data_IF_247015533606
#
_entry.id   IF_247015533606
#
_cell.length_a   1.000
_cell.length_b   1.000
_cell.length_c   1.000
_cell.angle_alpha   90.00
_cell.angle_beta   90.00
_cell.angle_gamma   90.00
#
_symmetry.space_group_name_H-M   'P 1'
#
loop_
_entity.id
_entity.type
_entity.pdbx_description
1 polymer ?
#
# COMPACT_ATOMS: atom_id res chain seq x y z
N UNK A 1 3.28 0.81 -41.12
CA UNK A 1 2.79 -0.41 -41.30
C UNK A 1 2.68 -0.84 -39.87
N UNK A 2 1.75 -1.46 -39.06
CA UNK A 2 1.22 -2.78 -38.34
C UNK A 2 1.72 -3.67 -38.77
N UNK A 3 2.32 -4.41 -37.84
CA UNK A 3 2.30 -5.61 -37.97
C UNK A 3 1.86 -6.95 -36.84
N UNK A 4 0.84 -8.15 -36.87
CA UNK A 4 0.14 -8.46 -35.96
C UNK A 4 -0.18 -9.06 -34.82
N UNK A 5 -0.96 -9.31 -33.87
CA UNK A 5 -0.80 -10.34 -32.66
C UNK A 5 -1.10 -11.29 -33.16
N UNK A 6 -0.62 -12.21 -32.57
CA UNK A 6 -0.61 -14.15 -32.45
C UNK A 6 -1.50 -13.84 -30.95
N UNK A 7 -2.45 -14.54 -31.16
CA UNK A 7 -3.27 -15.00 -30.25
C UNK A 7 -2.86 -16.96 -30.48
N UNK A 8 -2.55 -17.34 -29.50
CA UNK A 8 -2.77 -19.10 -29.42
C UNK A 8 -3.52 -19.48 -28.69
N UNK A 9 -4.58 -20.28 -29.34
CA UNK A 9 -5.26 -20.63 -28.37
C UNK A 9 -4.93 -22.33 -28.48
N UNK A 10 -4.99 -22.87 -26.65
CA UNK A 10 -5.26 -24.40 -26.84
C UNK A 10 -6.37 -24.97 -25.98
N UNK A 11 -7.11 -25.18 -27.16
CA UNK A 11 -8.18 -26.24 -26.54
C UNK A 11 -7.81 -27.58 -25.64
N UNK A 12 -8.63 -28.10 -25.26
CA UNK A 12 -8.26 -29.01 -24.18
C UNK A 12 -8.73 -30.41 -24.77
N UNK A 13 -7.86 -31.36 -24.47
CA UNK A 13 -7.87 -33.02 -24.37
C UNK A 13 -8.74 -33.99 -23.68
N UNK A 14 -10.01 -34.39 -23.97
CA UNK A 14 -10.52 -35.39 -23.38
C UNK A 14 -10.38 -36.29 -24.06
N UNK A 15 -10.09 -38.42 -23.91
CA UNK A 15 -10.86 -38.77 -23.17
C UNK A 15 -10.02 -39.94 -22.83
N UNK A 16 -11.07 -41.07 -22.42
CA UNK A 16 -11.77 -41.29 -21.41
C UNK A 16 -11.05 -42.41 -20.25
N UNK A 17 -11.91 -42.72 -19.01
CA UNK A 17 -11.88 -43.53 -18.35
C UNK A 17 -12.68 -43.43 -16.82
N UNK A 18 -13.77 -44.34 -17.17
CA UNK A 18 -15.00 -44.56 -15.79
C UNK A 18 -14.04 -45.45 -14.60
N UNK A 19 -14.67 -45.64 -13.52
CA UNK A 19 -14.16 -46.18 -12.50
C UNK A 19 -14.67 -45.57 -11.28
N UNK A 20 -15.65 -46.48 -10.25
CA UNK A 20 -16.80 -45.90 -9.58
C UNK A 20 -16.06 -46.01 -8.18
N UNK A 21 -16.30 -45.24 -7.38
CA UNK A 21 -16.62 -46.09 -5.52
C UNK A 21 -15.87 -44.51 -4.66
N UNK A 22 -16.04 -44.00 -3.94
CA UNK A 22 -15.83 -43.66 -2.29
C UNK A 22 -14.86 -43.11 -1.82
N UNK A 23 -14.91 -41.99 -1.07
CA UNK A 23 -14.26 -41.91 -0.15
C UNK A 23 -14.32 -42.98 1.36
N UNK A 24 -12.96 -42.62 1.74
CA UNK A 24 -12.58 -42.23 3.53
C UNK A 24 -11.72 -41.13 3.42
N UNK A 25 -11.73 -40.47 4.26
CA UNK A 25 -10.94 -39.41 4.71
C UNK A 25 -10.42 -40.58 5.59
N UNK A 26 -9.21 -40.31 5.72
CA UNK A 26 -8.12 -40.80 6.71
C UNK A 26 -6.63 -39.66 6.90
N UNK A 27 -6.42 -39.40 7.68
CA UNK A 27 -5.05 -38.44 8.25
C UNK A 27 -3.78 -38.55 7.65
N UNK A 28 -3.73 -37.26 6.88
CA UNK A 28 -1.97 -37.58 6.88
C UNK A 28 -1.36 -35.94 7.23
N UNK A 29 -0.47 -36.18 8.31
CA UNK A 29 0.66 -34.97 8.72
C UNK A 29 0.73 -34.54 8.42
N UNK A 30 1.01 -33.37 7.96
CA UNK A 30 1.56 -32.26 7.33
C UNK A 30 2.83 -32.24 8.05
N UNK A 31 3.57 -32.31 7.80
CA UNK A 31 5.66 -32.42 7.73
C UNK A 31 5.52 -31.01 7.95
N UNK A 32 6.74 -30.74 8.77
CA UNK A 32 6.86 -29.10 8.90
C UNK A 32 8.78 -29.14 7.58
N UNK A 33 8.70 -28.28 7.36
CA UNK A 33 9.72 -27.45 6.13
C UNK A 33 9.95 -27.91 5.00
N UNK A 34 9.76 -27.17 4.02
CA UNK A 34 10.52 -26.89 3.07
C UNK A 34 10.66 -25.22 2.73
N UNK A 35 12.59 -25.05 2.33
CA UNK A 35 12.89 -23.83 2.40
C UNK A 35 12.69 -23.57 0.45
N UNK A 36 12.26 -22.65 0.42
CA UNK A 36 12.44 -22.45 -1.19
C UNK A 36 13.60 -21.35 -1.43
N UNK A 37 14.69 -21.68 -2.04
CA UNK A 37 15.30 -21.12 -2.17
C UNK A 37 15.07 -20.39 -3.63
N UNK A 38 15.04 -19.09 -3.98
CA UNK A 38 14.70 -18.05 -5.30
C UNK A 38 15.94 -18.01 -5.80
N UNK A 39 15.85 -18.30 -6.84
CA UNK A 39 16.96 -18.08 -7.92
C UNK A 39 16.78 -16.61 -8.62
N UNK A 40 17.30 -15.43 -8.44
CA UNK A 40 17.56 -14.48 -9.43
C UNK A 40 16.93 -12.97 -10.01
N UNK A 41 16.79 -12.36 -8.52
CA UNK A 41 16.26 -11.33 -8.63
C UNK A 41 16.91 -10.30 -7.52
N UNK A 42 17.45 -9.74 -7.89
CA UNK A 42 18.64 -8.98 -6.54
C UNK A 42 17.44 -7.87 -5.68
N UNK A 43 16.59 -7.77 -4.51
CA UNK A 43 16.37 -6.63 -3.90
C UNK A 43 17.04 -5.77 -3.93
N UNK A 44 17.00 -4.30 -4.08
CA UNK A 44 18.24 -3.75 -3.34
C UNK A 44 18.52 -3.39 -2.08
N UNK A 45 19.93 -3.01 -2.06
CA UNK A 45 20.54 -3.58 -0.99
C UNK A 45 20.23 -2.97 -0.03
N UNK A 46 19.76 -3.87 1.10
CA UNK A 46 19.53 -3.52 2.42
C UNK A 46 20.65 -2.55 3.30
N UNK A 47 21.37 -1.54 3.25
CA UNK A 47 22.02 -0.88 3.92
C UNK A 47 22.12 0.29 4.03
N UNK A 48 20.75 0.73 5.54
CA UNK A 48 20.69 1.21 6.65
C UNK A 48 19.73 1.29 7.21
N UNK A 49 19.33 0.09 7.70
CA UNK A 49 18.69 -0.45 8.40
C UNK A 49 19.76 -0.05 9.87
N UNK A 50 19.33 1.14 10.62
CA UNK A 50 20.06 0.95 11.83
C UNK A 50 19.66 0.24 12.66
N UNK A 51 20.05 -0.51 13.33
CA UNK A 51 20.07 -1.93 13.69
C UNK A 51 19.40 -1.39 15.54
N UNK A 52 17.78 -1.47 15.56
CA UNK A 52 17.37 -1.10 16.91
C UNK A 52 17.83 -2.37 17.50
N UNK A 53 18.49 -2.71 17.99
CA UNK A 53 19.41 -4.16 18.92
C UNK A 53 18.32 -4.59 19.49
N UNK A 54 18.17 -5.93 19.47
CA UNK A 54 17.41 -6.97 20.52
C UNK A 54 17.05 -6.37 21.77
N UNK A 55 15.81 -5.61 21.89
CA UNK A 55 15.09 -5.25 22.94
C UNK A 55 13.53 -5.67 22.42
N UNK A 56 13.24 -6.83 21.96
CA UNK A 56 11.59 -7.41 22.06
C UNK A 56 11.14 -7.35 23.05
N UNK A 57 11.10 -6.54 24.15
CA UNK A 57 10.20 -6.21 25.08
C UNK A 57 9.05 -5.66 24.58
N UNK A 58 7.82 -5.84 23.77
CA UNK A 58 6.56 -5.20 23.89
C UNK A 58 6.04 -5.01 24.67
N UNK A 59 6.00 -3.78 25.05
CA UNK A 59 5.61 -2.66 26.02
C UNK A 59 4.09 -2.56 25.87
N UNK A 60 3.26 -3.21 25.92
CA UNK A 60 1.67 -3.36 25.85
C UNK A 60 1.72 -1.73 26.84
N UNK A 61 1.19 -0.63 26.66
CA UNK A 61 1.44 0.32 27.19
C UNK A 61 -0.02 0.30 27.65
N UNK A 62 -0.57 -0.23 29.03
CA UNK A 62 -2.42 -0.43 29.42
C UNK A 62 -2.70 1.10 29.69
N UNK A 63 -3.47 1.94 29.22
CA UNK A 63 -4.12 3.14 29.86
C UNK A 63 -5.64 2.27 29.68
N UNK A 64 -5.85 1.29 30.57
CA UNK A 64 -6.89 0.18 30.46
C UNK A 64 -6.46 -1.17 29.49
N UNK A 65 -5.14 -1.62 29.61
CA UNK A 65 -5.74 -2.78 28.91
C UNK A 65 -5.84 -3.79 27.51
N UNK A 66 -5.77 -2.77 26.55
CA UNK A 66 -6.43 -3.09 25.04
C UNK A 66 -5.92 -2.65 24.59
N UNK A 67 -5.01 -3.09 23.70
CA UNK A 67 -3.99 -2.99 22.58
C UNK A 67 -5.05 -3.49 21.04
N UNK A 68 -5.25 -2.54 20.55
CA UNK A 68 -6.24 -3.43 19.09
C UNK A 68 -5.18 -4.46 18.36
N UNK A 69 -5.65 -5.61 18.68
CA UNK A 69 -5.19 -6.59 17.57
C UNK A 69 -4.77 -6.10 16.15
N UNK A 70 -3.90 -6.07 15.63
CA UNK A 70 -3.06 -5.97 14.50
C UNK A 70 -4.03 -6.53 13.17
N UNK A 71 -4.57 -7.70 13.46
CA UNK A 71 -5.52 -7.63 12.16
C UNK A 71 -6.90 -7.16 12.11
N UNK A 72 -7.11 -6.94 13.69
CA UNK A 72 -8.25 -5.65 13.42
C UNK A 72 -8.26 -4.41 13.04
N UNK A 73 -7.03 -3.93 13.24
CA UNK A 73 -6.29 -2.51 12.48
C UNK A 73 -6.60 -3.03 10.43
N UNK A 74 -5.94 -3.80 10.57
CA UNK A 74 -5.55 -4.37 9.14
C UNK A 74 -7.55 -4.01 8.48
N UNK A 75 -8.20 -4.65 9.12
CA UNK A 75 -9.84 -5.02 8.89
C UNK A 75 -10.62 -4.09 9.00
N UNK A 76 -10.06 -3.32 9.91
CA UNK A 76 -10.87 -1.60 9.60
C UNK A 76 -10.23 -0.97 8.90
N UNK A 77 -8.59 -0.87 8.29
CA UNK A 77 -8.30 -0.51 7.34
C UNK A 77 -8.79 -0.68 5.80
N UNK A 78 -9.14 -1.83 5.59
CA UNK A 78 -9.81 -2.53 4.65
C UNK A 78 -11.04 -2.09 4.46
N UNK A 79 -11.87 -1.65 5.69
CA UNK A 79 -13.29 -0.85 5.24
C UNK A 79 -13.32 0.19 5.31
N UNK A 80 -12.17 1.27 6.06
CA UNK A 80 -12.58 2.55 6.08
C UNK A 80 -10.91 3.36 6.28
N UNK A 81 -9.95 2.77 5.51
CA UNK A 81 -8.77 3.24 5.31
C UNK A 81 -8.48 3.88 3.55
N UNK A 82 -7.64 5.20 3.59
CA UNK A 82 -7.11 5.22 2.28
C UNK A 82 -5.93 6.20 2.61
N UNK A 83 -4.98 5.32 1.62
CA UNK A 83 -3.55 5.98 1.52
C UNK A 83 -4.19 6.88 0.47
N UNK A 84 -3.29 8.03 0.42
CA UNK A 84 -3.67 9.55 -0.36
C UNK A 84 -2.04 10.35 -0.97
N UNK A 85 -1.92 10.93 -1.50
CA UNK A 85 -1.05 11.42 -2.04
C UNK A 85 -1.93 12.76 -2.08
N UNK A 86 -1.67 14.25 -1.22
CA UNK A 86 -2.62 15.83 -1.80
C UNK A 86 -1.55 15.98 -2.82
N UNK A 87 -1.73 17.26 -4.11
CA UNK A 87 -1.26 17.87 -4.94
C UNK A 87 -1.72 18.92 -4.49
N UNK A 88 -0.88 20.04 -4.04
CA UNK A 88 -0.74 21.39 -4.29
C UNK A 88 -0.06 22.36 -4.99
N UNK A 89 -0.57 23.46 -5.37
CA UNK A 89 0.15 24.39 -6.18
C UNK A 89 1.00 25.30 -5.05
N UNK A 90 2.30 25.27 -5.25
CA UNK A 90 3.20 25.92 -4.03
C UNK A 90 4.25 26.72 -5.07
N UNK A 91 4.07 27.92 -5.70
CA UNK A 91 5.33 28.87 -6.65
C UNK A 91 6.31 28.66 -6.28
N UNK A 92 6.77 28.46 -4.72
CA UNK A 92 8.02 28.46 -4.40
C UNK A 92 8.78 27.28 -4.47
N UNK A 93 8.07 26.27 -4.79
CA UNK A 93 8.65 24.88 -5.44
C UNK A 93 9.16 25.15 -6.67
N UNK A 94 10.59 24.05 -6.77
CA UNK A 94 11.12 24.31 -7.97
C UNK A 94 9.92 23.96 -9.67
N UNK A 95 8.96 22.79 -9.05
CA UNK A 95 8.21 22.46 -10.46
C UNK A 95 6.31 23.18 -10.01
N UNK A 96 6.39 24.06 -9.13
CA UNK A 96 5.45 25.11 -8.67
C UNK A 96 4.24 24.17 -7.93
N UNK A 97 4.62 22.58 -7.50
CA UNK A 97 4.08 21.21 -6.76
C UNK A 97 4.32 20.99 -5.45
N UNK A 98 3.51 20.88 -4.53
CA UNK A 98 3.84 20.18 -3.18
C UNK A 98 3.14 19.09 -3.27
N UNK A 99 3.62 17.96 -3.22
CA UNK A 99 3.10 16.21 -2.70
C UNK A 99 3.07 16.27 -1.25
N UNK A 100 1.78 15.97 -0.89
CA UNK A 100 2.28 15.15 0.59
C UNK A 100 1.39 13.76 1.01
N UNK A 101 2.31 12.74 1.08
CA UNK A 101 1.66 11.75 1.17
C UNK A 101 0.78 11.84 2.85
N UNK A 102 -0.45 10.37 2.64
CA UNK A 102 -1.08 10.78 3.85
C UNK A 102 -1.99 9.32 3.97
N UNK A 103 -2.02 8.89 5.13
CA UNK A 103 -2.74 8.00 5.54
C UNK A 103 -3.79 8.24 6.35
N UNK A 104 -5.35 8.00 6.42
CA UNK A 104 -6.63 8.38 6.81
C UNK A 104 -7.15 7.04 7.25
N UNK A 105 -7.58 7.47 7.94
CA UNK A 105 -9.57 6.33 8.72
C UNK A 105 -10.42 7.54 8.87
N UNK A 106 -11.17 7.95 8.32
CA UNK A 106 -12.24 8.86 8.53
C UNK A 106 -13.48 7.91 8.48
N UNK A 107 -14.07 8.08 9.65
CA UNK A 107 -15.21 7.93 10.76
C UNK A 107 -16.73 8.62 10.95
N UNK A 108 -17.93 8.51 11.68
CA UNK A 108 -18.27 9.60 11.93
C UNK A 108 -17.87 9.51 13.62
N UNK A 109 -18.34 10.96 13.91
CA UNK A 109 -17.93 11.59 15.53
C UNK A 109 -17.91 10.70 16.39
N UNK A 110 -19.44 9.61 16.69
CA UNK A 110 -19.42 8.56 17.18
C UNK A 110 -18.40 7.16 17.74
N UNK A 111 -17.64 7.28 16.62
CA UNK A 111 -16.37 6.67 16.55
C UNK A 111 -15.39 6.77 17.06
N UNK A 112 -15.01 7.59 17.55
CA UNK A 112 -13.91 8.87 17.89
C UNK A 112 -13.16 8.07 18.88
N UNK A 113 -13.58 7.53 19.67
CA UNK A 113 -12.61 6.49 20.34
C UNK A 113 -11.86 5.52 20.04
N UNK A 114 -12.03 5.04 18.93
CA UNK A 114 -11.74 3.59 17.83
C UNK A 114 -10.64 4.58 17.33
N UNK A 115 -10.62 6.08 16.83
CA UNK A 115 -10.13 6.66 15.89
C UNK A 115 -8.52 7.21 17.05
N UNK A 116 -8.73 7.38 18.54
CA UNK A 116 -8.24 7.20 19.57
C UNK A 116 -7.15 6.04 19.79
N UNK A 117 -8.04 5.23 19.91
CA UNK A 117 -7.28 3.45 19.90
C UNK A 117 -6.25 3.53 18.54
N UNK A 118 -6.57 3.80 17.47
CA UNK A 118 -5.52 3.40 16.37
C UNK A 118 -4.39 4.00 16.54
N UNK A 119 -4.56 6.00 16.71
CA UNK A 119 -3.56 6.57 16.93
C UNK A 119 -2.46 6.11 18.02
N UNK A 120 -3.21 5.48 19.30
CA UNK A 120 -2.32 4.98 20.04
C UNK A 120 -1.45 3.43 19.91
N UNK A 121 -1.93 2.81 19.28
CA UNK A 121 -2.00 1.49 18.50
C UNK A 121 -0.96 1.43 17.58
N UNK A 122 -0.45 2.57 16.90
CA UNK A 122 0.29 3.06 16.08
C UNK A 122 1.41 3.88 16.67
N UNK A 123 0.84 4.68 17.56
CA UNK A 123 2.16 5.56 18.36
C UNK A 123 2.14 6.43 17.85
N UNK A 124 1.64 7.07 16.72
CA UNK A 124 1.89 8.36 15.73
C UNK A 124 0.37 8.69 14.98
N UNK A 125 0.66 10.21 14.69
CA UNK A 125 -0.20 10.24 13.67
C UNK A 125 -1.35 11.37 14.84
N UNK A 126 -2.14 12.10 14.11
CA UNK A 126 -3.26 12.63 14.66
C UNK A 126 -4.77 12.15 14.60
N UNK A 127 -5.55 12.92 15.66
CA UNK A 127 -7.08 12.76 14.99
C UNK A 127 -7.63 14.21 15.44
N UNK A 128 -8.30 14.33 14.55
CA UNK A 128 -9.06 15.47 13.65
C UNK A 128 -10.53 15.39 14.36
N UNK A 129 -11.34 15.90 14.69
CA UNK A 129 -12.83 16.11 14.02
C UNK A 129 -13.67 17.52 13.93
N UNK A 130 -14.76 17.34 13.04
CA UNK A 130 -15.19 18.37 12.43
C UNK A 130 -16.84 17.95 12.69
N UNK A 131 -17.70 18.38 12.99
CA UNK A 131 -19.43 18.56 12.99
C UNK A 131 -19.65 17.01 13.55
N UNK A 132 -20.52 16.02 12.76
CA UNK A 132 -20.63 14.92 12.70
C UNK A 132 -19.17 13.88 12.38
N UNK A 133 -17.65 14.03 12.00
CA UNK A 133 -17.02 14.20 11.46
C UNK A 133 -16.08 13.55 12.10
N UNK A 134 -15.32 12.46 12.20
CA UNK A 134 -13.94 12.15 13.08
C UNK A 134 -12.67 11.83 12.05
N UNK A 135 -11.50 11.53 12.02
CA UNK A 135 -10.41 11.20 11.16
C UNK A 135 -9.43 11.19 11.83
N UNK A 136 -8.57 9.63 11.83
CA UNK A 136 -6.78 9.58 12.24
C UNK A 136 -6.35 10.07 10.89
N UNK A 137 -5.43 10.68 11.12
CA UNK A 137 -4.45 10.95 9.79
C UNK A 137 -2.93 11.10 10.51
N UNK A 138 -1.97 10.49 9.46
CA UNK A 138 -0.84 10.16 9.21
C UNK A 138 -0.38 11.04 8.23
N UNK A 139 0.84 12.15 8.49
CA UNK A 139 1.36 12.77 7.43
C UNK A 139 2.87 12.99 7.49
N UNK A 140 3.35 12.60 8.19
CA UNK A 140 4.83 12.88 8.25
C UNK A 140 5.74 11.92 7.75
N UNK A 141 7.17 12.14 7.14
CA UNK A 141 8.03 11.21 6.41
C UNK A 141 8.05 9.56 7.90
N UNK A 142 8.47 10.26 8.58
CA UNK A 142 8.77 9.32 9.73
C UNK A 142 7.44 7.84 10.33
N UNK A 143 6.35 8.67 10.60
CA UNK A 143 5.10 8.03 10.67
C UNK A 143 4.57 7.66 9.81
N UNK A 144 4.71 7.92 8.80
CA UNK A 144 4.11 6.67 7.36
C UNK A 144 4.79 5.94 7.18
N UNK A 145 5.92 5.91 7.65
CA UNK A 145 7.15 4.47 7.70
C UNK A 145 6.63 3.64 8.72
N UNK A 146 5.87 3.90 9.94
CA UNK A 146 5.50 2.98 11.00
C UNK A 146 4.12 2.81 10.43
N UNK A 147 3.31 2.86 9.85
CA UNK A 147 2.17 2.49 8.86
C UNK A 147 2.21 1.75 7.45
N UNK A 148 3.23 2.10 7.06
CA UNK A 148 3.86 0.62 5.72
C UNK A 148 4.55 -0.55 6.59
N UNK A 149 5.35 -0.04 7.87
CA UNK A 149 5.99 -1.27 8.15
C UNK A 149 4.24 -2.27 8.34
N UNK A 150 3.40 -1.77 9.30
CA UNK A 150 2.50 -1.99 9.98
C UNK A 150 1.79 -3.07 8.50
N UNK A 151 1.40 -2.83 7.31
CA UNK A 151 0.73 -3.54 5.90
C UNK A 151 1.96 -4.51 5.85
N UNK A 152 2.93 -4.40 5.69
CA UNK A 152 3.85 -5.02 4.94
C UNK A 152 4.13 -6.41 6.14
N UNK A 153 3.84 -6.37 7.44
CA UNK A 153 3.38 -7.47 8.73
C UNK A 153 2.03 -8.05 8.40
N UNK A 154 1.29 -7.39 8.36
CA UNK A 154 -0.24 -7.80 7.99
C UNK A 154 -1.33 -7.41 6.76
N UNK A 155 -1.03 -7.63 5.89
CA UNK A 155 -1.03 -7.41 4.22
C UNK A 155 -2.61 -7.26 4.05
N UNK A 156 -3.41 -6.24 3.68
CA UNK A 156 -4.47 -5.90 3.38
C UNK A 156 -5.13 -6.87 2.50
N UNK A 157 -6.45 -7.26 2.76
CA UNK A 157 -6.98 -8.78 1.68
C UNK A 157 -8.09 -7.99 0.76
N UNK A 158 -8.20 -6.79 0.88
CA UNK A 158 -8.98 -6.10 -0.35
C UNK A 158 -8.36 -5.03 -1.74
N UNK A 159 -8.95 -4.95 -2.59
CA UNK A 159 -8.63 -4.10 -3.49
C UNK A 159 -7.78 -3.18 -3.24
N UNK A 160 -7.62 -2.48 -1.50
CA UNK A 160 -6.96 -1.72 -1.27
C UNK A 160 -5.21 -1.95 -1.13
N UNK A 161 -5.19 -2.99 -1.05
CA UNK A 161 -3.89 -4.10 -1.00
C UNK A 161 -2.89 -3.66 -2.56
N UNK A 162 -3.92 -3.04 -3.74
CA UNK A 162 -3.15 -2.18 -4.85
C UNK A 162 -2.80 -1.20 -4.45
N UNK A 163 -3.81 -0.10 -4.07
CA UNK A 163 -3.66 1.34 -3.54
C UNK A 163 -2.27 1.32 -2.74
N UNK A 164 -2.27 0.30 -1.47
CA UNK A 164 -0.85 0.15 -0.39
C UNK A 164 0.34 0.02 -1.14
N UNK A 165 0.07 -0.89 -2.25
CA UNK A 165 1.38 -0.59 -3.25
C UNK A 165 1.76 0.25 -3.76
N UNK A 166 0.94 0.84 -4.38
CA UNK A 166 1.61 2.26 -5.59
C UNK A 166 1.52 3.10 -4.63
N UNK A 167 1.37 3.56 -3.30
CA UNK A 167 1.84 4.44 -2.12
C UNK A 167 3.31 4.15 -1.55
N UNK A 168 3.38 2.69 -1.19
CA UNK A 168 4.41 2.53 -0.97
C UNK A 168 5.65 2.80 -1.90
N UNK A 169 5.26 2.62 -3.15
CA UNK A 169 6.21 3.04 -4.49
C UNK A 169 6.28 4.51 -4.71
N UNK A 170 5.44 5.04 -4.26
CA UNK A 170 5.74 6.41 -4.38
C UNK A 170 6.63 7.01 -2.98
N UNK A 171 5.98 6.05 -1.67
CA UNK A 171 6.91 7.01 -0.56
C UNK A 171 8.13 6.41 -0.85
N UNK A 172 8.23 5.40 -1.10
CA UNK A 172 9.96 4.78 -1.39
C UNK A 172 10.52 6.37 -2.67
N UNK A 173 9.71 6.72 -3.74
CA UNK A 173 10.22 7.77 -4.46
C UNK A 173 10.31 8.65 -3.66
N UNK A 174 9.82 9.47 -2.73
CA UNK A 174 9.30 10.35 -1.55
C UNK A 174 11.04 10.07 -1.07
N UNK A 175 10.91 9.22 0.09
CA UNK A 175 12.27 9.18 0.18
C UNK A 175 13.90 9.37 -0.59
N UNK A 176 13.65 8.77 -1.35
CA UNK A 176 15.35 8.77 -2.31
C UNK A 176 14.93 10.21 -3.11
N UNK A 177 13.89 11.07 -2.86
CA UNK A 177 13.87 12.40 -3.23
C UNK A 177 13.86 12.76 -4.95
N UNK A 178 13.53 11.61 -5.59
CA UNK A 178 13.37 11.39 -7.05
C UNK A 178 12.24 12.48 -7.42
N UNK A 179 11.33 12.99 -6.59
CA UNK A 179 10.53 14.22 -7.06
C UNK A 179 11.21 15.88 -7.14
N UNK A 180 12.29 15.91 -6.90
CA UNK A 180 13.44 17.14 -7.22
C UNK A 180 13.91 17.37 -8.70
N UNK A 181 13.02 15.70 -9.36
CA UNK A 181 13.65 16.08 -11.11
C UNK A 181 12.47 15.71 -11.26
N UNK A 182 12.34 16.43 -12.55
CA UNK A 182 11.43 16.38 -13.56
C UNK A 182 10.83 14.58 -13.75
N UNK A 183 11.72 14.02 -14.14
CA UNK A 183 11.27 12.71 -14.54
C UNK A 183 10.93 12.03 -13.36
N UNK A 184 11.79 12.23 -12.55
CA UNK A 184 11.61 11.51 -10.64
C UNK A 184 9.86 11.67 -10.38
N UNK A 185 9.75 13.55 -10.99
CA UNK A 185 7.88 13.92 -10.14
C UNK A 185 7.07 13.13 -11.35
N UNK A 186 7.19 13.38 -12.44
CA UNK A 186 6.56 13.40 -13.65
C UNK A 186 5.66 11.56 -13.05
N UNK A 187 7.04 10.97 -13.32
CA UNK A 187 6.61 9.49 -13.35
C UNK A 187 5.91 9.31 -11.29
N UNK A 188 6.19 9.92 -10.38
CA UNK A 188 5.55 10.00 -8.71
C UNK A 188 3.98 10.46 -9.15
N UNK A 189 3.80 11.21 -10.57
CA UNK A 189 2.44 11.92 -10.68
C UNK A 189 1.97 11.03 -11.50
N UNK A 190 2.21 10.33 -12.48
CA UNK A 190 1.62 9.01 -12.80
C UNK A 190 1.32 7.84 -12.50
N UNK A 191 2.34 7.79 -10.64
CA UNK A 191 1.33 6.46 -9.97
C UNK A 191 -0.07 7.25 -9.04
N UNK A 192 0.15 8.72 -9.10
CA UNK A 192 -0.42 9.52 -8.41
C UNK A 192 -1.85 9.07 -8.86
N UNK A 193 -2.00 9.36 -10.18
CA UNK A 193 -3.04 9.22 -11.27
C UNK A 193 -3.86 7.90 -11.01
N UNK A 194 -3.24 6.94 -10.77
CA UNK A 194 -3.90 5.41 -10.32
C UNK A 194 -4.23 5.23 -8.97
N UNK A 195 -3.81 6.47 -7.80
CA UNK A 195 -3.87 6.05 -6.57
C UNK A 195 -5.41 6.63 -5.80
N UNK A 196 -6.32 5.63 -6.22
CA UNK A 196 -8.46 5.55 -5.68
C UNK A 196 -8.37 6.34 -6.78
N UNK A 197 -8.55 7.53 -7.11
CA UNK A 197 -9.18 8.55 -8.44
C UNK A 197 -8.06 9.09 -9.15
N UNK A 198 -8.44 9.27 -10.41
CA UNK A 198 -7.08 10.08 -11.59
C UNK A 198 -7.43 11.83 -10.67
N UNK A 199 -6.62 11.84 -11.42
CA UNK A 199 -5.84 13.49 -11.21
C UNK A 199 -7.07 14.24 -11.90
N UNK A 200 -7.65 15.46 -11.34
CA UNK A 200 -8.80 16.63 -11.79
C UNK A 200 -8.37 17.08 -13.18
N UNK A 201 -9.03 17.32 -13.50
CA UNK A 201 -8.95 18.03 -14.90
C UNK A 201 -7.80 19.22 -14.82
N UNK A 202 -8.21 19.96 -13.50
CA UNK A 202 -7.50 21.56 -13.77
C UNK A 202 -6.28 21.06 -12.74
N UNK A 203 -6.05 19.76 -12.09
CA UNK A 203 -4.53 19.59 -11.72
C UNK A 203 -3.94 18.81 -12.66
N UNK A 204 -4.47 18.38 -13.97
CA UNK A 204 -3.72 17.62 -14.62
C UNK A 204 -3.35 18.48 -15.83
N UNK A 205 -4.52 19.47 -16.23
CA UNK A 205 -3.91 20.29 -17.18
C UNK A 205 -2.77 21.80 -17.01
N UNK A 206 -2.68 21.73 -15.39
CA UNK A 206 -1.48 22.48 -14.85
C UNK A 206 -0.32 21.67 -14.92
N UNK A 207 -0.30 20.39 -14.39
CA UNK A 207 1.14 19.40 -14.55
C UNK A 207 1.16 19.28 -16.35
N UNK A 208 0.43 19.12 -17.03
CA UNK A 208 0.61 18.94 -18.07
C UNK A 208 1.50 20.51 -19.05
N UNK A 209 0.59 21.35 -18.63
CA UNK A 209 1.21 22.70 -18.85
C UNK A 209 2.86 23.26 -18.35
N UNK A 210 2.85 23.02 -17.31
CA UNK A 210 4.01 23.78 -16.47
C UNK A 210 5.55 22.51 -16.64
N UNK A 211 4.93 21.37 -16.07
CA UNK A 211 6.13 20.38 -15.55
C UNK A 211 6.27 19.51 -17.22
N UNK A 212 4.99 19.01 -17.89
CA UNK A 212 5.31 17.92 -18.96
C UNK A 212 4.15 17.00 -18.77
N UNK A 213 4.26 15.81 -19.83
CA UNK A 213 3.11 14.76 -20.06
C UNK A 213 3.59 13.75 -18.85
N UNK A 214 2.39 13.03 -18.43
CA UNK A 214 2.76 11.73 -17.66
C UNK A 214 2.88 10.82 -18.10
N UNK A 215 4.68 10.02 -17.73
CA UNK A 215 4.68 9.02 -18.57
C UNK A 215 3.96 7.39 -18.73
N UNK A 216 3.90 6.74 -19.32
CA UNK A 216 3.26 5.75 -19.41
C UNK A 216 4.31 4.70 -18.38
N UNK A 217 3.48 4.12 -17.44
CA UNK A 217 3.70 3.33 -16.46
C UNK A 217 3.14 1.68 -16.27
N UNK A 218 4.05 0.51 -16.12
CA UNK A 218 3.99 -0.19 -15.23
C UNK A 218 3.44 -0.62 -13.78
N UNK A 219 2.04 -0.31 -13.58
CA UNK A 219 2.04 -1.03 -12.28
C UNK A 219 3.21 -1.66 -11.01
N UNK A 220 2.97 -1.63 -9.94
CA UNK A 220 3.87 -2.49 -9.51
C UNK A 220 3.18 -3.71 -9.13
N UNK A 221 3.54 -4.73 -9.53
CA UNK A 221 3.07 -6.39 -8.78
C UNK A 221 2.63 -6.50 -7.71
N UNK A 222 1.83 -7.04 -7.70
CA UNK A 222 1.56 -7.45 -6.16
C UNK A 222 2.25 -8.77 -5.82
N UNK A 223 3.15 -8.89 -5.32
CA UNK A 223 4.01 -9.83 -4.84
C UNK A 223 2.77 -11.30 -4.80
N UNK A 224 1.62 -11.42 -4.63
CA UNK A 224 0.59 -12.54 -4.19
C UNK A 224 -0.38 -12.83 -5.38
N UNK A 225 -0.20 -11.89 -6.68
CA UNK A 225 -1.22 -12.30 -7.62
C UNK A 225 -0.35 -14.12 -8.29
N UNK A 226 -0.39 -14.82 -7.88
CA UNK A 226 -0.80 -16.06 -9.06
C UNK A 226 -2.06 -15.71 -9.21
N UNK A 227 -1.91 -15.27 -10.61
CA UNK A 227 -2.78 -15.23 -12.01
C UNK A 227 -2.64 -16.78 -12.47
#
# INVERSE_FOLDING_TARGET
MLAPILIVHSKPSQTPGEGTNSHPFNGAQLKPHTQLKYLGAKLPRRNNFIEWGNKSSYHTFTHSGKTLNPWLVTGLTDAEGSFLVTISQKPSRKYGLELKLRFMVHMNIRELELLKSLRDFFGVGQVFSSGSSARYEVSSKADINVIINHFLVYPLQTSKKHMFYIFLTIFEMYCNKEHFHKEGLLKMLSYVNFLNNPLRGETLSYIINNVGLLPFLALPRSPFLKV
#
